data_IF_969340404427
#
_entry.id   IF_969340404427
#
_cell.length_a   1.000
_cell.length_b   1.000
_cell.length_c   1.000
_cell.angle_alpha   90.00
_cell.angle_beta   90.00
_cell.angle_gamma   90.00
#
_symmetry.space_group_name_H-M   'P 1'
#
loop_
_entity.id
_entity.type
_entity.pdbx_description
1 polymer ?
#
# COMPACT_ATOMS: atom_id res chain seq x y z
N UNK A 1 11.66 -12.61 -14.81
CA UNK A 1 10.51 -11.56 -14.06
C UNK A 1 11.44 -10.59 -12.87
N UNK A 2 11.67 -9.46 -13.35
CA UNK A 2 12.28 -8.54 -12.37
C UNK A 2 11.17 -7.68 -11.46
N UNK A 3 11.77 -8.25 -10.22
CA UNK A 3 10.80 -7.21 -8.88
C UNK A 3 11.62 -5.77 -8.81
N UNK A 4 10.79 -5.15 -9.19
CA UNK A 4 11.01 -3.78 -9.07
C UNK A 4 10.36 -3.21 -7.80
N UNK A 5 11.50 -3.42 -7.24
CA UNK A 5 11.83 -2.50 -5.58
C UNK A 5 11.76 -1.46 -6.30
N UNK A 6 10.82 -0.45 -5.96
CA UNK A 6 11.44 1.12 -6.35
C UNK A 6 11.76 1.32 -4.78
N UNK A 7 13.29 1.47 -4.96
CA UNK A 7 14.21 1.82 -4.08
C UNK A 7 14.19 3.45 -3.91
N UNK A 8 13.82 3.84 -2.54
CA UNK A 8 13.42 5.03 -2.18
C UNK A 8 14.75 6.13 -2.02
N UNK A 9 16.05 5.24 -2.72
CA UNK A 9 17.23 6.14 -2.50
C UNK A 9 17.05 6.77 -4.03
N UNK A 10 16.53 6.87 -5.13
CA UNK A 10 16.47 7.30 -6.58
C UNK A 10 15.36 8.51 -7.02
N UNK A 11 14.51 8.98 -5.92
CA UNK A 11 13.76 9.71 -6.41
C UNK A 11 14.09 11.43 -5.27
N UNK A 12 14.86 12.10 -5.61
CA UNK A 12 15.08 12.95 -5.42
C UNK A 12 14.07 13.91 -4.92
N UNK A 13 12.55 14.11 -5.48
CA UNK A 13 11.64 14.93 -5.48
C UNK A 13 10.69 13.75 -4.95
N UNK A 14 9.76 14.17 -3.78
CA UNK A 14 8.64 13.77 -3.04
C UNK A 14 7.33 13.39 -4.31
N UNK A 15 7.07 14.18 -5.16
CA UNK A 15 6.21 14.65 -6.38
C UNK A 15 6.54 13.12 -6.55
N UNK A 16 7.69 13.31 -7.47
CA UNK A 16 7.99 12.20 -8.52
C UNK A 16 7.34 10.66 -7.65
N UNK A 17 8.02 10.27 -6.66
CA UNK A 17 7.38 8.91 -5.66
C UNK A 17 6.06 8.70 -5.34
N UNK A 18 5.02 10.43 -5.53
CA UNK A 18 4.00 10.23 -5.16
C UNK A 18 2.95 8.98 -6.31
N UNK A 19 3.44 10.25 -7.46
CA UNK A 19 3.33 9.89 -8.44
C UNK A 19 3.31 8.47 -8.77
N UNK A 20 4.51 7.84 -9.17
CA UNK A 20 4.72 6.26 -9.07
C UNK A 20 4.05 5.65 -8.42
N UNK A 21 3.79 5.97 -6.84
CA UNK A 21 2.80 5.12 -5.76
C UNK A 21 1.46 5.15 -6.32
N UNK A 22 0.69 6.21 -6.79
CA UNK A 22 0.07 6.23 -7.27
C UNK A 22 -0.63 5.56 -8.71
N UNK A 23 0.76 5.61 -9.74
CA UNK A 23 0.86 4.73 -10.81
C UNK A 23 0.48 3.97 -10.62
N UNK A 24 1.51 2.93 -9.41
CA UNK A 24 1.32 1.58 -9.10
C UNK A 24 0.21 0.63 -8.68
N UNK A 25 -0.54 1.89 -7.48
CA UNK A 25 -1.79 1.67 -7.16
C UNK A 25 -3.24 1.29 -8.06
N UNK A 26 -3.14 2.24 -9.08
CA UNK A 26 -4.29 2.21 -10.19
C UNK A 26 -3.83 0.51 -11.14
N UNK A 27 -2.48 0.57 -11.26
CA UNK A 27 -2.53 -0.88 -12.26
C UNK A 27 -2.50 -2.24 -11.35
N UNK A 28 -2.69 -2.00 -9.90
CA UNK A 28 -2.18 -3.70 -9.07
C UNK A 28 -3.48 -3.39 -8.15
N UNK A 29 -4.52 -2.28 -8.07
CA UNK A 29 -5.22 -2.09 -7.34
C UNK A 29 -4.95 -2.91 -5.54
N UNK A 30 -3.50 -2.75 -5.04
CA UNK A 30 -3.36 -2.83 -3.84
C UNK A 30 -2.80 -1.93 -3.15
N UNK A 31 -3.23 -1.77 -1.67
CA UNK A 31 -2.81 -0.92 -1.04
C UNK A 31 -2.55 -1.21 0.33
N UNK A 32 -2.14 -0.75 1.38
CA UNK A 32 -2.34 -1.08 2.93
C UNK A 32 -3.18 -0.33 3.52
N UNK A 33 -3.95 -0.74 3.97
CA UNK A 33 -5.83 -0.30 4.68
C UNK A 33 -4.67 0.89 6.18
N UNK A 34 -5.40 2.04 6.10
CA UNK A 34 -4.13 2.61 7.65
C UNK A 34 -5.00 2.19 8.65
N UNK A 35 -5.41 1.93 9.01
CA UNK A 35 -5.83 0.84 10.26
C UNK A 35 -4.57 0.01 10.70
N UNK A 36 -4.13 -0.57 9.71
CA UNK A 36 -2.83 -1.47 9.79
C UNK A 36 -1.43 -0.95 9.78
N UNK A 37 -1.45 0.78 9.44
CA UNK A 37 -0.51 1.07 9.38
C UNK A 37 -0.63 2.02 10.77
N UNK A 38 -1.43 2.52 11.30
CA UNK A 38 -1.10 2.87 12.40
C UNK A 38 -1.29 1.78 13.39
N UNK A 39 -1.71 0.61 13.29
CA UNK A 39 -1.65 -0.07 14.28
C UNK A 39 0.12 -0.48 14.64
N UNK A 40 0.57 -0.51 13.83
CA UNK A 40 1.73 -1.22 13.19
C UNK A 40 2.99 0.17 13.60
N UNK A 41 2.62 1.34 13.28
CA UNK A 41 3.15 2.40 14.18
C UNK A 41 3.45 3.09 15.51
N UNK A 42 1.97 2.24 16.21
CA UNK A 42 1.72 2.22 17.68
C UNK A 42 2.55 1.29 18.33
N UNK A 43 2.37 -0.12 17.79
CA UNK A 43 3.64 -1.10 18.40
C UNK A 43 4.76 -0.71 18.17
N UNK A 44 5.26 -0.11 17.22
CA UNK A 44 6.50 0.02 16.78
C UNK A 44 7.13 1.40 17.73
N UNK A 45 6.56 2.29 18.12
CA UNK A 45 6.32 3.00 18.96
C UNK A 45 6.36 2.86 20.24
N UNK A 46 5.73 2.04 20.87
CA UNK A 46 5.78 1.12 22.31
C UNK A 46 6.42 -0.16 22.55
N UNK A 47 8.18 0.36 21.47
CA UNK A 47 9.52 -0.79 21.56
C UNK A 47 8.91 -2.26 21.29
N UNK A 48 7.94 -2.44 20.61
CA UNK A 48 7.48 -4.01 19.51
C UNK A 48 8.28 -4.18 18.57
N UNK A 49 8.97 -5.51 18.38
CA UNK A 49 9.05 -5.62 16.70
C UNK A 49 8.14 -6.11 15.89
N UNK A 50 6.94 -5.77 15.40
CA UNK A 50 5.61 -6.69 14.98
C UNK A 50 6.07 -6.56 13.36
N UNK A 51 5.22 -7.55 12.67
CA UNK A 51 5.81 -7.58 11.37
C UNK A 51 5.14 -6.37 10.52
N UNK A 52 6.38 -5.94 9.52
CA UNK A 52 5.39 -4.57 8.43
C UNK A 52 4.32 -5.54 7.58
N UNK A 53 3.01 -4.66 7.89
CA UNK A 53 1.73 -4.85 7.17
C UNK A 53 2.37 -4.97 5.33
N UNK A 54 1.81 -5.70 4.62
CA UNK A 54 2.12 -6.10 3.15
C UNK A 54 0.64 -5.34 2.79
N UNK A 55 0.78 -5.22 1.23
CA UNK A 55 -0.08 -4.63 0.45
C UNK A 55 -1.26 -5.35 0.37
N UNK A 56 -2.39 -4.80 0.34
CA UNK A 56 -3.83 -6.42 -0.37
C UNK A 56 -4.59 -5.74 -0.98
N UNK A 57 -5.31 -6.07 -1.58
CA UNK A 57 -6.34 -6.04 -2.94
C UNK A 57 -7.18 -5.06 -1.84
N UNK A 58 -7.44 -3.92 -2.76
CA UNK A 58 -8.44 -2.79 -2.19
C UNK A 58 -9.64 -2.85 -2.22
N UNK A 59 -9.85 -3.82 -3.39
CA UNK A 59 -11.07 -4.11 -3.81
C UNK A 59 -11.50 -5.60 -3.81
N UNK A 60 -10.86 -6.62 -2.96
CA UNK A 60 -11.25 -7.90 -2.58
C UNK A 60 -12.48 -7.92 -1.16
N UNK A 61 -13.10 -8.30 -1.72
CA UNK A 61 -14.02 -9.01 -0.82
C UNK A 61 -15.17 -8.13 -0.05
N UNK A 62 -15.27 -7.48 -0.92
CA UNK A 62 -17.06 -6.78 -1.12
C UNK A 62 -17.40 -6.74 -2.76
N UNK A 63 -18.75 -7.75 -2.40
CA UNK A 63 -19.00 -8.27 -3.62
C UNK A 63 -19.56 -7.28 -4.52
N UNK A 64 -19.31 -7.34 -5.78
CA UNK A 64 -19.89 -6.27 -6.55
C UNK A 64 -20.83 -5.66 -6.53
N UNK A 65 -21.70 -4.57 -6.48
CA UNK A 65 -22.61 -4.41 -6.43
C UNK A 65 -23.54 -4.74 -7.64
N UNK A 66 -23.85 -5.88 -8.04
CA UNK A 66 -24.85 -6.61 -8.89
C UNK A 66 -25.48 -5.04 -9.17
N UNK A 67 -25.65 -4.22 -10.12
CA UNK A 67 -26.39 -3.71 -10.78
C UNK A 67 -27.23 -4.14 -12.18
N UNK A 68 -28.60 -4.66 -11.37
CA UNK A 68 -29.09 -5.41 -12.11
C UNK A 68 -29.65 -4.18 -12.94
N UNK A 69 -29.52 -4.42 -14.51
CA UNK A 69 -30.72 -3.24 -15.58
C UNK A 69 -31.51 -3.72 -15.62
#
# INVERSE_FOLDING_TARGET
MAKTTLREEDADDPLTLANARFEHFLKTQQSIPWALVSTYLDQRAAGKSPQRPQPQTFFGDHGSPRIDA
#
